data_IF_371162678299
#
_entry.id   IF_371162678299
#
_cell.length_a   1.000
_cell.length_b   1.000
_cell.length_c   1.000
_cell.angle_alpha   90.00
_cell.angle_beta   90.00
_cell.angle_gamma   90.00
#
_symmetry.space_group_name_H-M   'P 1'
#
loop_
_entity.id
_entity.type
_entity.pdbx_description
1 polymer ?
#
# COMPACT_ATOMS: atom_id res chain seq x y z
N UNK A 1 12.71 5.76 -18.39
CA UNK A 1 13.66 5.21 -17.16
C UNK A 1 14.55 5.64 -17.14
N UNK A 2 15.61 5.97 -16.17
CA UNK A 2 17.02 6.28 -15.80
C UNK A 2 17.66 4.34 -15.86
N UNK A 3 19.15 4.86 -16.01
CA UNK A 3 19.75 3.39 -16.18
C UNK A 3 19.81 2.79 -14.53
N UNK A 4 19.84 1.98 -14.70
CA UNK A 4 19.42 0.99 -13.54
C UNK A 4 20.79 -0.12 -12.78
N UNK A 5 21.69 -0.08 -14.02
CA UNK A 5 22.79 -0.83 -13.47
C UNK A 5 24.27 -0.10 -13.54
N UNK A 6 25.17 -0.36 -13.37
CA UNK A 6 26.84 -0.43 -13.58
C UNK A 6 27.69 -1.19 -13.48
N UNK A 7 27.88 -1.79 -14.35
CA UNK A 7 28.89 -3.03 -14.10
C UNK A 7 28.55 -4.14 -13.44
N UNK A 8 27.15 -4.40 -13.79
CA UNK A 8 26.60 -5.46 -13.10
C UNK A 8 26.21 -4.99 -11.50
N UNK A 9 26.09 -3.97 -11.07
CA UNK A 9 25.68 -3.34 -9.69
C UNK A 9 24.77 -2.24 -9.89
N UNK A 10 23.40 -3.19 -9.18
CA UNK A 10 22.33 -2.33 -8.98
C UNK A 10 22.77 -1.25 -8.34
N UNK A 11 22.04 -0.30 -9.17
CA UNK A 11 22.49 1.32 -8.11
C UNK A 11 21.71 2.29 -7.59
N UNK A 12 20.32 1.42 -6.99
CA UNK A 12 19.33 2.12 -6.34
C UNK A 12 19.31 0.89 -5.51
N UNK A 13 18.83 0.78 -3.92
CA UNK A 13 18.31 -0.25 -3.27
C UNK A 13 17.02 -0.22 -2.92
N UNK A 14 16.34 1.25 -2.96
CA UNK A 14 14.76 0.99 -2.89
C UNK A 14 14.17 1.71 -4.10
N UNK A 15 12.89 1.32 -4.62
CA UNK A 15 12.22 1.99 -5.52
C UNK A 15 11.07 3.17 -5.02
N UNK A 16 10.89 4.41 -5.03
CA UNK A 16 9.73 4.98 -4.27
C UNK A 16 8.88 5.91 -5.34
N UNK A 17 7.34 5.02 -5.42
CA UNK A 17 6.22 6.29 -6.19
C UNK A 17 5.76 6.57 -5.17
N UNK A 18 5.48 7.77 -5.40
CA UNK A 18 4.78 9.34 -4.33
C UNK A 18 3.33 8.87 -5.03
N UNK A 19 3.50 8.03 -6.41
CA UNK A 19 1.96 8.10 -7.15
C UNK A 19 1.98 6.78 -7.85
N UNK A 20 1.52 5.27 -6.87
CA UNK A 20 1.65 4.04 -7.33
C UNK A 20 1.09 4.21 -8.90
N UNK A 21 0.09 4.94 -9.14
CA UNK A 21 -0.56 4.72 -10.74
C UNK A 21 0.74 4.70 -11.70
N UNK A 22 1.85 5.40 -11.51
CA UNK A 22 2.92 5.60 -12.28
C UNK A 22 3.32 4.34 -12.47
N UNK A 23 3.38 3.69 -11.79
CA UNK A 23 3.66 2.12 -11.81
C UNK A 23 3.04 1.33 -12.39
N UNK A 24 1.82 0.99 -11.98
CA UNK A 24 0.98 0.59 -12.48
C UNK A 24 0.54 0.78 -14.50
N UNK A 25 0.52 2.18 -14.40
CA UNK A 25 -0.04 2.54 -16.09
C UNK A 25 1.41 2.50 -16.73
N UNK A 26 2.28 2.02 -16.23
CA UNK A 26 3.97 2.27 -16.73
C UNK A 26 3.65 1.55 -18.03
N UNK A 27 4.28 1.66 -18.98
CA UNK A 27 4.20 0.66 -20.07
C UNK A 27 5.00 -0.72 -19.66
N UNK A 28 4.61 -1.98 -20.54
CA UNK A 28 4.77 -2.96 -20.41
C UNK A 28 6.24 -3.37 -20.10
N UNK A 29 6.85 -3.29 -21.39
CA UNK A 29 8.52 -3.23 -21.93
C UNK A 29 9.02 -2.28 -20.22
N UNK A 30 8.54 -1.47 -19.82
CA UNK A 30 9.45 -0.41 -18.64
C UNK A 30 8.93 -0.87 -17.57
N UNK A 31 8.29 -1.67 -17.05
CA UNK A 31 7.51 -2.39 -16.00
C UNK A 31 8.40 -3.52 -15.72
N UNK A 32 8.50 -4.33 -16.94
CA UNK A 32 9.39 -5.69 -17.05
C UNK A 32 10.73 -5.34 -16.64
N UNK A 33 11.48 -4.55 -17.41
CA UNK A 33 12.46 -4.21 -17.03
C UNK A 33 12.88 -3.77 -15.66
N UNK A 34 11.98 -2.75 -14.99
CA UNK A 34 12.03 -2.33 -13.54
C UNK A 34 11.79 -3.52 -12.39
N UNK A 35 11.00 -4.48 -12.87
CA UNK A 35 10.47 -5.64 -11.98
C UNK A 35 11.67 -6.88 -11.96
N UNK A 36 12.38 -6.97 -13.18
CA UNK A 36 13.57 -7.78 -13.33
C UNK A 36 14.65 -7.48 -12.51
N UNK A 37 14.87 -6.04 -12.85
CA UNK A 37 16.16 -5.15 -11.50
C UNK A 37 15.25 -5.50 -10.06
N UNK A 38 14.11 -5.17 -9.66
CA UNK A 38 14.15 -5.57 -8.32
C UNK A 38 14.09 -7.18 -8.01
N UNK A 39 14.03 -7.74 -8.63
CA UNK A 39 13.88 -9.65 -8.26
C UNK A 39 15.62 -9.57 -8.09
N UNK A 40 16.83 -9.25 -9.05
CA UNK A 40 17.88 -9.78 -9.49
C UNK A 40 18.80 -9.05 -8.34
N UNK A 41 18.22 -7.56 -7.85
CA UNK A 41 19.35 -6.83 -7.01
C UNK A 41 18.91 -6.76 -5.75
N UNK A 42 17.18 -7.38 -5.23
CA UNK A 42 15.98 -7.35 -4.08
C UNK A 42 16.00 -6.02 -4.18
N UNK A 43 15.90 -5.14 -4.55
CA UNK A 43 15.01 -3.96 -4.79
C UNK A 43 13.66 -3.93 -4.28
N UNK A 44 13.20 -3.47 -2.96
CA UNK A 44 11.44 -2.99 -2.24
C UNK A 44 11.66 -1.53 -3.39
N UNK A 45 10.43 -1.74 -3.70
CA UNK A 45 9.42 -0.43 -4.29
C UNK A 45 8.06 -0.31 -3.10
N UNK A 46 8.12 0.56 -2.73
CA UNK A 46 7.03 1.56 -1.70
C UNK A 46 6.33 2.42 -2.72
N UNK A 47 5.11 1.99 -2.46
CA UNK A 47 4.15 2.83 -3.49
C UNK A 47 3.12 3.85 -2.89
N UNK A 48 3.04 5.11 -3.36
CA UNK A 48 1.90 5.59 -2.22
C UNK A 48 0.40 5.69 -2.93
N UNK A 49 -0.70 5.89 -2.91
CA UNK A 49 -2.06 6.48 -3.12
C UNK A 49 -2.37 7.58 -3.29
N UNK A 50 -2.15 8.97 -3.72
CA UNK A 50 -2.04 10.20 -3.74
C UNK A 50 -4.12 10.28 -3.67
N UNK A 51 -4.08 11.31 -3.00
CA UNK A 51 -6.18 11.82 -2.73
C UNK A 51 -6.71 11.93 -4.06
N UNK A 52 -7.66 11.76 -3.87
CA UNK A 52 -8.55 10.97 -4.89
C UNK A 52 -9.73 12.16 -4.90
N UNK A 53 -9.80 13.05 -6.27
CA UNK A 53 -11.46 13.43 -6.07
C UNK A 53 -12.15 13.20 -6.18
N UNK A 54 -12.61 11.62 -6.86
CA UNK A 54 -13.42 11.20 -6.91
C UNK A 54 -13.16 9.45 -6.11
N UNK A 55 -13.79 9.29 -5.25
CA UNK A 55 -14.37 7.98 -4.27
C UNK A 55 -14.49 7.03 -4.77
N UNK A 56 -13.18 6.12 -5.41
CA UNK A 56 -13.48 4.73 -5.55
C UNK A 56 -13.69 3.89 -4.46
N UNK A 57 -15.09 2.76 -4.75
CA UNK A 57 -15.36 1.73 -4.37
C UNK A 57 -15.33 0.26 -4.63
N UNK A 58 -14.59 -0.43 -4.35
CA UNK A 58 -14.35 -1.88 -4.71
C UNK A 58 -13.36 -2.01 -6.06
N UNK A 59 -12.71 -0.81 -6.52
CA UNK A 59 -12.16 -0.57 -8.01
C UNK A 59 -10.51 -1.25 -7.79
N UNK A 60 -10.35 -2.35 -8.83
CA UNK A 60 -9.45 -3.40 -9.03
C UNK A 60 -8.10 -2.42 -9.57
N UNK A 61 -7.62 -2.74 -8.72
CA UNK A 61 -5.73 -1.86 -9.22
C UNK A 61 -5.54 -3.24 -10.36
N UNK A 62 -5.19 -2.15 -11.95
CA UNK A 62 -4.96 -2.81 -13.02
C UNK A 62 -3.77 -3.68 -12.93
N UNK A 63 -3.79 -5.20 -13.26
CA UNK A 63 -2.93 -6.47 -13.08
C UNK A 63 -2.49 -6.72 -11.85
N UNK A 64 -3.38 -6.36 -10.55
CA UNK A 64 -3.26 -7.11 -9.44
C UNK A 64 -4.72 -7.57 -8.96
N UNK A 65 -4.92 -8.60 -8.32
CA UNK A 65 -5.78 -9.02 -6.87
C UNK A 65 -6.20 -8.16 -6.23
N UNK A 66 -5.97 -6.84 -5.97
CA UNK A 66 -5.81 -6.15 -5.02
C UNK A 66 -7.30 -5.11 -5.53
N UNK A 67 -8.10 -4.67 -4.50
CA UNK A 67 -9.07 -3.89 -4.61
C UNK A 67 -9.20 -2.51 -3.73
N UNK A 68 -9.14 -1.44 -4.30
CA UNK A 68 -9.16 -0.44 -3.30
C UNK A 68 -10.24 0.65 -3.16
N UNK A 69 -10.36 1.18 -1.85
CA UNK A 69 -11.67 2.46 -1.53
C UNK A 69 -10.93 3.54 -0.83
N UNK A 70 -11.37 4.47 -1.42
CA UNK A 70 -10.56 5.93 -1.52
C UNK A 70 -11.55 6.88 -0.42
N UNK A 71 -10.80 7.93 -0.12
CA UNK A 71 -12.17 9.12 0.57
C UNK A 71 -12.59 8.38 1.88
N UNK A 72 -11.62 7.63 2.33
CA UNK A 72 -12.30 7.20 3.51
C UNK A 72 -12.07 7.90 4.82
N UNK A 73 -12.96 8.06 6.14
CA UNK A 73 -12.73 8.68 7.58
C UNK A 73 -12.20 6.88 8.36
N UNK A 74 -10.94 7.50 8.98
CA UNK A 74 -10.52 5.76 9.79
C UNK A 74 -10.15 6.42 10.87
N UNK A 75 -10.34 5.12 11.88
CA UNK A 75 -9.84 5.69 13.33
C UNK A 75 -9.22 4.13 13.70
N UNK A 76 -8.48 4.38 14.69
CA UNK A 76 -8.05 3.08 15.49
C UNK A 76 -7.13 2.40 14.73
N UNK A 77 -6.11 2.90 14.80
CA UNK A 77 -4.86 2.30 13.95
C UNK A 77 -4.17 1.23 14.53
N UNK A 78 -3.78 -0.16 13.61
CA UNK A 78 -3.31 -0.63 14.37
C UNK A 78 -2.27 -1.09 13.55
N UNK A 79 -0.58 -2.34 13.63
CA UNK A 79 0.02 -2.81 12.75
C UNK A 79 0.95 -4.20 13.32
N UNK A 80 1.12 -4.85 12.40
CA UNK A 80 0.74 -5.94 12.53
C UNK A 80 2.55 -6.29 13.03
N UNK A 81 1.76 -7.26 14.01
CA UNK A 81 2.97 -7.34 15.06
C UNK A 81 4.20 -8.54 14.51
N UNK A 82 3.85 -9.43 13.57
CA UNK A 82 4.29 -10.49 12.70
C UNK A 82 4.95 -10.09 11.49
N UNK A 83 5.06 -8.93 11.57
CA UNK A 83 5.73 -8.31 10.05
C UNK A 83 7.13 -8.25 10.51
N UNK A 84 8.08 -8.45 9.39
CA UNK A 84 8.78 -8.44 9.50
C UNK A 84 9.62 -7.09 9.33
N UNK A 85 8.85 -6.69 8.92
CA UNK A 85 9.49 -5.02 8.33
C UNK A 85 9.43 -3.46 9.47
N UNK A 86 11.28 -3.03 9.47
CA UNK A 86 10.96 -2.53 10.84
C UNK A 86 9.87 -0.94 10.58
N UNK A 87 9.85 -1.21 11.75
CA UNK A 87 8.85 -0.10 11.78
C UNK A 87 9.54 0.69 13.28
N UNK A 88 8.68 2.04 13.08
CA UNK A 88 9.38 2.94 13.75
C UNK A 88 8.37 3.21 15.38
N UNK A 89 7.13 2.67 15.08
CA UNK A 89 6.24 2.44 16.12
C UNK A 89 6.03 0.87 16.79
N UNK A 90 5.32 0.92 18.06
CA UNK A 90 5.12 -0.26 18.52
C UNK A 90 4.23 -1.28 18.10
N UNK A 91 3.92 -2.19 17.48
CA UNK A 91 3.41 -3.33 16.96
C UNK A 91 2.53 -3.90 18.48
N UNK A 92 2.00 -4.52 17.55
CA UNK A 92 0.13 -5.43 18.78
C UNK A 92 -0.69 -4.09 19.99
N UNK A 93 -0.18 -2.82 19.33
CA UNK A 93 -0.94 -2.51 20.11
C UNK A 93 -2.09 -1.47 19.42
N UNK A 94 -3.47 -0.69 19.94
CA UNK A 94 -4.08 0.25 19.02
C UNK A 94 -3.89 1.78 19.46
N UNK A 95 -3.78 2.48 18.43
CA UNK A 95 -3.44 3.79 18.30
C UNK A 95 -4.93 4.63 18.13
N UNK A 96 -5.69 4.48 19.17
CA UNK A 96 -7.08 5.14 19.02
C UNK A 96 -7.37 6.45 19.17
N UNK A 97 -8.55 6.56 18.43
CA UNK A 97 -9.16 7.60 18.07
C UNK A 97 -8.95 7.93 16.15
N UNK A 98 -9.71 9.04 15.99
CA UNK A 98 -9.77 9.60 14.33
C UNK A 98 -8.32 9.76 13.87
N UNK A 99 -7.95 8.92 12.73
CA UNK A 99 -6.79 9.53 12.19
C UNK A 99 -7.07 10.58 11.21
N UNK A 100 -6.04 11.28 11.00
CA UNK A 100 -6.14 12.80 10.19
C UNK A 100 -6.31 12.45 8.54
N UNK A 101 -7.24 13.37 8.54
CA UNK A 101 -7.63 13.30 7.29
C UNK A 101 -8.91 12.51 7.25
N UNK A 102 -9.27 13.16 5.64
CA UNK A 102 -10.71 12.11 5.14
C UNK A 102 -10.75 11.34 3.84
N UNK A 103 -8.99 11.43 3.58
CA UNK A 103 -8.85 10.90 2.15
C UNK A 103 -8.08 9.91 2.28
N UNK A 104 -7.75 8.56 3.33
CA UNK A 104 -7.58 7.26 3.35
C UNK A 104 -8.12 6.63 2.22
N UNK A 105 -7.14 5.58 1.53
CA UNK A 105 -7.47 4.48 1.12
C UNK A 105 -6.94 3.11 1.98
N UNK A 106 -8.13 2.04 1.64
CA UNK A 106 -7.88 0.91 2.10
C UNK A 106 -7.44 -0.09 1.17
N UNK A 107 -7.21 -1.24 1.38
CA UNK A 107 -6.74 -2.18 0.32
C UNK A 107 -7.67 -3.85 0.61
N UNK A 108 -7.78 -4.10 -0.52
CA UNK A 108 -8.48 -5.58 -0.14
C UNK A 108 -7.95 -6.95 -0.87
N UNK A 109 -7.45 -7.45 -0.82
CA UNK A 109 -6.64 -8.28 -2.05
C UNK A 109 -7.39 -9.89 -1.32
N UNK A 110 -7.73 -10.39 -2.79
CA UNK A 110 -8.31 -11.48 -2.73
C UNK A 110 -6.82 -12.36 -3.44
N UNK A 111 -5.70 -12.80 -2.50
CA UNK A 111 -4.64 -13.30 -3.21
C UNK A 111 -4.04 -13.73 -1.73
N UNK A 112 -3.21 -14.94 -1.19
CA UNK A 112 -2.66 -14.98 0.13
C UNK A 112 -1.32 -14.75 -0.34
N UNK A 113 -0.69 -13.88 -1.10
CA UNK A 113 0.27 -12.96 -1.23
C UNK A 113 0.34 -11.95 -0.65
N UNK A 114 -0.57 -11.34 -0.32
CA UNK A 114 -0.55 -10.09 0.08
C UNK A 114 -0.92 -9.56 1.44
N UNK A 115 -0.38 -9.65 2.26
CA UNK A 115 -0.29 -9.27 3.64
C UNK A 115 -0.70 -7.86 4.31
N UNK A 116 -1.26 -7.64 4.96
CA UNK A 116 -1.78 -6.29 5.55
C UNK A 116 -0.42 -5.91 6.49
N UNK A 117 -0.06 -4.74 6.85
CA UNK A 117 1.34 -4.35 7.17
C UNK A 117 0.16 -3.73 8.41
N UNK A 118 -0.43 -2.72 8.47
CA UNK A 118 -1.41 -2.12 9.13
C UNK A 118 -2.75 -1.82 9.13
N UNK A 119 -3.63 -1.63 9.62
CA UNK A 119 -4.85 -1.54 9.49
C UNK A 119 -5.63 -0.42 10.34
N UNK A 120 -6.79 -0.57 10.15
CA UNK A 120 -7.82 0.56 11.07
C UNK A 120 -9.30 0.61 10.58
N UNK A 121 -10.33 0.95 11.79
CA UNK A 121 -11.54 0.99 11.69
C UNK A 121 -12.23 1.98 10.91
N UNK A 122 -13.10 2.06 9.99
CA UNK A 122 -13.51 3.06 9.40
C UNK A 122 -14.35 3.28 10.58
N UNK A 123 -14.10 5.24 10.37
CA UNK A 123 -14.98 5.88 11.44
C UNK A 123 -16.54 5.97 10.98
N UNK A 124 -17.16 5.61 11.18
CA UNK A 124 -19.01 5.65 10.89
C UNK A 124 -19.18 6.46 12.43
N UNK A 125 -19.28 7.55 12.21
CA UNK A 125 -20.03 8.29 12.97
C UNK A 125 -21.46 7.90 13.94
N UNK A 126 -22.03 6.95 13.10
CA UNK A 126 -23.48 6.33 13.33
C UNK A 126 -24.23 4.55 13.65
N UNK A 127 -22.89 3.81 13.29
CA UNK A 127 -23.29 2.37 13.56
C UNK A 127 -22.28 1.26 14.18
N UNK A 128 -22.50 0.89 14.44
CA UNK A 128 -21.66 -0.02 15.24
C UNK A 128 -21.31 -1.69 15.31
N UNK A 129 -21.92 -1.84 13.77
CA UNK A 129 -22.20 -2.94 13.34
C UNK A 129 -21.16 -3.61 12.43
N UNK A 130 -19.97 -4.44 12.20
CA UNK A 130 -19.07 -5.25 11.86
C UNK A 130 -17.56 -4.12 11.63
N UNK A 131 -16.76 -4.14 13.01
CA UNK A 131 -15.72 -3.88 12.99
C UNK A 131 -14.58 -4.74 12.40
N UNK A 132 -14.29 -5.19 10.87
CA UNK A 132 -13.52 -5.84 10.79
C UNK A 132 -12.36 -4.86 10.36
N UNK A 133 -10.91 -4.84 10.97
CA UNK A 133 -10.14 -4.24 10.39
C UNK A 133 -9.73 -4.26 8.94
N UNK A 134 -9.47 -2.72 8.59
CA UNK A 134 -9.58 -2.22 7.23
C UNK A 134 -8.25 -2.19 6.94
N UNK A 135 -7.39 -2.81 5.99
CA UNK A 135 -6.13 -2.82 5.46
C UNK A 135 -5.81 -1.46 5.00
N UNK A 136 -4.99 -0.77 5.79
CA UNK A 136 -4.29 0.76 5.30
C UNK A 136 -2.77 0.55 4.46
N UNK A 137 -2.21 -0.53 4.89
CA UNK A 137 -0.80 -0.88 4.00
C UNK A 137 -0.91 -2.27 3.61
N UNK A 138 -0.63 -2.39 2.58
CA UNK A 138 -0.18 -3.94 2.36
C UNK A 138 1.03 -4.18 1.64
N UNK A 139 1.77 -5.99 2.12
CA UNK A 139 2.55 -5.81 1.47
C UNK A 139 2.58 -7.14 0.45
#
# INVERSE_FOLDING_TARGET
MPVLTNLDKGRYGVLIFENLNKYLQMDKWNRELLDKYCREYSVGVVGFTPPAEESLVGAQLKGFPLFVHTNLRLKDAQLNAASPILRLTRAGETAWGPLPGYDWTIFQANHSTYEPLAWAHRDNLDYSHNRSPLATVMQ
#
